data_IF_735076059943
#
_entry.id   IF_735076059943
#
_cell.length_a   1.000
_cell.length_b   1.000
_cell.length_c   1.000
_cell.angle_alpha   90.00
_cell.angle_beta   90.00
_cell.angle_gamma   90.00
#
_symmetry.space_group_name_H-M   'P 1'
#
loop_
_entity.id
_entity.type
_entity.pdbx_description
1 polymer ?
#
# COMPACT_ATOMS: atom_id res chain seq x y z
N UNK A 1 4.80 28.99 9.18
CA UNK A 1 5.33 27.92 9.54
C UNK A 1 6.75 27.68 10.47
N UNK A 2 7.66 28.43 10.70
CA UNK A 2 8.65 28.85 11.93
C UNK A 2 8.13 29.15 12.96
N UNK A 3 7.07 29.93 13.48
CA UNK A 3 6.13 29.98 14.58
C UNK A 3 5.47 29.06 15.08
N UNK A 4 4.82 28.07 13.82
CA UNK A 4 3.97 27.13 14.48
C UNK A 4 4.97 25.69 15.24
N UNK A 5 6.26 25.90 14.24
CA UNK A 5 6.93 25.05 14.89
C UNK A 5 7.94 25.55 16.22
N UNK A 6 7.72 26.94 16.66
CA UNK A 6 8.32 27.29 17.75
C UNK A 6 7.32 26.78 18.67
N UNK A 7 5.48 27.08 18.20
CA UNK A 7 5.14 26.93 19.54
C UNK A 7 4.63 25.28 20.11
N UNK A 8 5.53 24.45 18.88
CA UNK A 8 5.28 22.77 19.14
C UNK A 8 6.58 22.68 20.08
N UNK A 9 7.55 23.46 19.83
CA UNK A 9 8.71 22.94 21.01
C UNK A 9 8.60 23.77 22.30
N UNK A 10 7.63 25.04 22.43
CA UNK A 10 7.57 25.28 23.18
C UNK A 10 6.79 24.46 24.47
N UNK A 11 5.55 23.36 24.16
CA UNK A 11 4.74 23.08 25.10
C UNK A 11 4.77 21.63 25.51
N UNK A 12 5.69 20.78 25.28
CA UNK A 12 6.15 19.75 25.66
C UNK A 12 7.33 19.02 26.11
N UNK A 13 7.67 19.36 27.74
CA UNK A 13 9.11 18.80 28.11
C UNK A 13 10.44 19.36 28.09
N UNK A 14 10.12 21.04 28.65
CA UNK A 14 11.29 21.63 29.33
C UNK A 14 11.70 20.93 30.50
N UNK A 15 12.58 20.06 30.59
CA UNK A 15 13.60 19.79 31.63
C UNK A 15 14.68 18.69 31.15
N UNK A 16 15.32 19.52 31.11
CA UNK A 16 16.82 18.80 30.06
C UNK A 16 17.07 18.29 29.34
N UNK A 17 16.89 18.87 27.62
CA UNK A 17 17.84 18.60 27.36
C UNK A 17 18.59 19.38 26.62
N UNK A 18 19.71 19.58 27.36
CA UNK A 18 20.95 20.74 27.31
C UNK A 18 21.25 21.78 26.15
N UNK A 19 21.21 23.04 26.30
CA UNK A 19 21.73 23.97 25.21
C UNK A 19 22.56 23.41 24.80
N UNK A 20 23.67 22.69 25.07
CA UNK A 20 24.73 22.29 24.36
C UNK A 20 24.47 21.44 22.72
N UNK A 21 23.27 20.43 23.56
CA UNK A 21 22.82 19.81 22.00
C UNK A 21 21.97 20.48 20.52
N UNK A 22 21.14 21.83 20.95
CA UNK A 22 21.09 22.34 20.38
C UNK A 22 22.23 23.26 19.43
N UNK A 23 23.30 23.61 20.38
CA UNK A 23 24.39 24.22 19.68
C UNK A 23 25.10 23.64 18.23
N UNK A 24 25.02 21.90 19.02
CA UNK A 24 25.74 20.71 17.97
C UNK A 24 25.07 20.73 17.20
N UNK A 25 24.09 20.74 17.02
CA UNK A 25 22.86 20.39 16.09
C UNK A 25 23.10 21.57 14.78
N UNK A 26 23.04 23.05 15.59
CA UNK A 26 23.33 24.12 14.84
C UNK A 26 24.86 24.35 14.08
N UNK A 27 25.70 23.72 14.99
CA UNK A 27 27.54 23.39 14.31
C UNK A 27 27.22 22.70 13.38
N UNK A 28 26.69 21.50 13.02
CA UNK A 28 26.64 20.42 11.90
C UNK A 28 25.78 21.13 10.86
N UNK A 29 24.67 21.77 10.96
CA UNK A 29 23.59 22.13 10.16
C UNK A 29 24.33 23.34 9.22
N UNK A 30 25.70 23.80 9.89
CA UNK A 30 26.49 25.25 8.85
C UNK A 30 27.33 24.07 7.93
N UNK A 31 27.79 23.02 8.22
CA UNK A 31 28.81 22.25 7.81
C UNK A 31 28.43 21.42 6.77
N UNK A 32 27.17 20.62 6.56
CA UNK A 32 26.57 19.92 5.53
C UNK A 32 25.38 20.26 4.71
N UNK A 33 25.84 20.81 3.55
CA UNK A 33 25.17 21.08 2.38
C UNK A 33 23.87 19.97 2.18
N UNK A 34 24.20 18.69 2.92
CA UNK A 34 23.19 17.29 3.39
C UNK A 34 22.32 17.72 3.88
N UNK A 35 20.37 18.07 3.24
CA UNK A 35 19.93 19.34 3.71
C UNK A 35 18.76 18.37 4.88
N UNK A 36 17.76 19.18 5.12
CA UNK A 36 16.80 18.92 6.82
C UNK A 36 16.26 17.52 6.82
N UNK A 37 16.62 16.51 5.69
CA UNK A 37 16.16 15.20 6.12
C UNK A 37 17.25 14.39 6.70
N UNK A 38 18.37 14.56 6.88
CA UNK A 38 19.12 14.40 7.88
C UNK A 38 19.12 14.81 9.16
N UNK A 39 18.68 16.16 9.06
CA UNK A 39 18.21 16.71 11.18
C UNK A 39 16.96 16.02 11.13
N UNK A 40 16.07 15.80 10.47
CA UNK A 40 14.88 14.67 10.94
C UNK A 40 15.28 13.59 11.59
N UNK A 41 16.26 12.69 10.56
CA UNK A 41 16.80 11.47 11.24
C UNK A 41 17.38 11.72 12.54
N UNK A 42 18.41 12.46 12.44
CA UNK A 42 18.97 13.30 13.70
C UNK A 42 18.54 13.14 14.66
N UNK A 43 17.54 13.88 14.55
CA UNK A 43 16.59 14.61 15.70
C UNK A 43 15.79 13.20 16.09
N UNK A 44 14.96 13.29 15.56
CA UNK A 44 14.54 11.80 16.00
C UNK A 44 15.56 10.39 16.68
N UNK A 45 16.72 10.03 16.23
CA UNK A 45 17.55 9.51 16.68
C UNK A 45 17.69 9.97 18.38
N UNK A 46 18.00 11.07 18.24
CA UNK A 46 18.31 12.05 19.61
C UNK A 46 17.21 11.53 20.73
N UNK A 47 15.96 11.76 20.40
CA UNK A 47 14.52 11.86 20.89
C UNK A 47 14.34 10.44 21.75
N UNK A 48 14.43 9.61 20.95
CA UNK A 48 14.06 8.31 21.60
C UNK A 48 15.08 7.49 22.15
N UNK A 49 15.75 7.70 22.30
CA UNK A 49 17.23 6.73 22.43
C UNK A 49 17.61 5.77 21.35
N UNK A 50 18.93 5.71 21.68
CA UNK A 50 19.97 5.41 20.64
C UNK A 50 19.49 4.26 20.00
N UNK A 51 18.77 3.83 19.43
CA UNK A 51 18.72 2.32 18.34
C UNK A 51 19.43 2.48 17.30
N UNK A 52 20.42 1.85 17.60
CA UNK A 52 21.85 1.87 16.73
C UNK A 52 21.84 1.23 15.62
N UNK A 53 21.73 2.39 14.16
CA UNK A 53 21.63 1.62 13.15
C UNK A 53 22.57 1.02 12.17
N UNK A 54 23.55 0.11 13.54
CA UNK A 54 23.95 -1.13 13.20
C UNK A 54 23.73 -2.43 13.35
N UNK A 55 22.62 -2.84 13.41
CA UNK A 55 21.61 -3.55 14.28
C UNK A 55 21.45 -4.11 12.99
N UNK A 56 21.98 -5.68 13.24
CA UNK A 56 21.53 -6.34 11.38
C UNK A 56 19.65 -6.42 11.78
N UNK A 57 19.26 -5.86 10.73
CA UNK A 57 17.54 -6.12 10.80
C UNK A 57 17.28 -6.98 10.11
N UNK A 58 17.84 -8.43 10.19
CA UNK A 58 17.30 -9.67 10.08
C UNK A 58 17.20 -9.73 11.59
N UNK A 59 18.16 -9.70 12.82
CA UNK A 59 17.75 -10.11 13.77
C UNK A 59 16.69 -9.07 14.55
N UNK A 60 16.46 -7.80 14.42
CA UNK A 60 15.74 -7.08 14.43
C UNK A 60 13.95 -7.49 14.11
N UNK A 61 13.90 -7.85 13.27
CA UNK A 61 12.98 -8.86 12.41
C UNK A 61 12.68 -9.86 13.52
N UNK A 62 13.50 -10.96 13.50
CA UNK A 62 13.50 -12.06 14.67
C UNK A 62 12.96 -11.95 15.89
N UNK A 63 13.47 -10.71 16.29
CA UNK A 63 12.99 -10.11 17.55
C UNK A 63 12.02 -9.79 17.59
N UNK A 64 11.31 -8.82 16.84
CA UNK A 64 9.91 -8.33 16.56
C UNK A 64 9.15 -9.77 16.23
N UNK A 65 9.05 -10.48 15.30
CA UNK A 65 8.54 -12.00 15.37
C UNK A 65 8.61 -12.85 16.82
N UNK A 66 9.62 -12.50 17.30
CA UNK A 66 9.50 -13.58 18.85
C UNK A 66 8.70 -13.05 19.94
N UNK A 67 8.34 -11.10 19.75
CA UNK A 67 7.23 -10.77 20.88
C UNK A 67 5.77 -10.55 20.05
N UNK A 68 5.56 -10.60 19.05
CA UNK A 68 4.20 -10.28 18.22
C UNK A 68 3.57 -11.46 17.60
N UNK A 69 4.84 -12.16 17.44
CA UNK A 69 3.98 -13.47 16.60
C UNK A 69 4.56 -13.26 15.24
N UNK A 70 5.14 -14.55 14.93
CA UNK A 70 5.73 -13.84 13.35
C UNK A 70 5.47 -14.33 12.41
N UNK A 71 4.16 -14.78 12.10
CA UNK A 71 2.58 -15.14 11.26
C UNK A 71 2.36 -13.40 11.01
N UNK A 72 1.84 -12.81 12.27
CA UNK A 72 1.31 -11.16 12.42
C UNK A 72 2.39 -10.72 11.64
N UNK A 73 3.76 -10.15 12.05
CA UNK A 73 4.65 -9.70 10.72
C UNK A 73 5.09 -9.89 9.88
N UNK A 74 4.56 -11.18 9.66
CA UNK A 74 5.12 -11.47 7.51
C UNK A 74 3.98 -10.81 7.11
N UNK A 75 2.47 -11.70 7.55
CA UNK A 75 1.63 -10.62 7.21
C UNK A 75 1.68 -9.22 6.68
N UNK A 76 1.95 -8.40 8.00
CA UNK A 76 1.57 -6.79 7.74
C UNK A 76 2.64 -6.48 6.92
N UNK A 77 4.04 -7.05 7.36
CA UNK A 77 5.08 -6.39 6.45
C UNK A 77 4.94 -7.02 4.99
N UNK A 78 4.27 -8.29 4.27
CA UNK A 78 3.66 -8.69 3.05
C UNK A 78 2.99 -7.59 2.86
N UNK A 79 2.06 -6.97 3.14
CA UNK A 79 0.91 -5.75 2.42
C UNK A 79 1.65 -4.95 2.38
N UNK A 80 2.69 -3.97 3.34
CA UNK A 80 3.46 -2.81 3.24
C UNK A 80 4.51 -3.39 1.76
N UNK A 81 4.87 -3.85 1.66
CA UNK A 81 5.60 -4.27 0.18
C UNK A 81 4.68 -4.12 -1.12
N UNK A 82 3.86 -4.95 -0.97
CA UNK A 82 3.13 -5.36 -2.41
C UNK A 82 2.29 -4.45 -2.60
N UNK A 83 2.20 -2.83 -1.74
CA UNK A 83 1.13 -1.63 -2.03
C UNK A 83 2.65 -0.55 -2.31
N UNK A 84 2.93 0.16 -3.56
CA UNK A 84 3.69 0.83 -3.63
C UNK A 84 3.27 2.32 -3.43
N UNK A 85 1.78 2.76 -2.90
CA UNK A 85 2.04 3.85 -2.04
C UNK A 85 1.34 4.13 -0.66
N UNK A 86 1.53 2.76 -0.29
CA UNK A 86 1.39 2.38 1.36
C UNK A 86 -0.26 2.14 1.06
N UNK A 87 -0.53 1.82 2.47
CA UNK A 87 -1.60 1.18 3.45
C UNK A 87 -2.01 2.39 4.14
N UNK A 88 -3.72 2.74 4.34
CA UNK A 88 -4.30 3.02 5.47
C UNK A 88 -3.92 2.03 6.61
N UNK A 89 -4.68 2.43 7.87
CA UNK A 89 -4.54 1.29 8.72
C UNK A 89 -5.73 0.39 9.18
N UNK A 90 -6.94 1.17 8.07
CA UNK A 90 -7.82 -0.11 7.61
C UNK A 90 -7.90 -0.50 7.17
N UNK A 91 -7.12 -0.05 5.56
CA UNK A 91 -7.01 -1.17 4.47
C UNK A 91 -5.97 -2.82 5.19
N UNK A 92 -4.80 -2.02 6.57
CA UNK A 92 -4.04 -2.83 6.78
C UNK A 92 -4.38 -3.89 7.13
N UNK A 93 -5.90 -3.88 8.73
CA UNK A 93 -6.83 -4.55 9.44
C UNK A 93 -7.17 -5.36 7.98
N UNK A 94 -8.09 -4.79 7.00
CA UNK A 94 -8.53 -5.80 6.31
C UNK A 94 -8.06 -6.23 5.75
N UNK A 95 -7.33 -6.01 5.28
CA UNK A 95 -5.97 -7.01 4.18
C UNK A 95 -5.09 -8.19 5.10
N UNK A 96 -5.28 -7.73 6.74
CA UNK A 96 -4.56 -8.73 7.55
C UNK A 96 -5.81 -10.00 8.04
N UNK A 97 -7.01 -9.56 8.07
CA UNK A 97 -8.30 -10.51 8.13
C UNK A 97 -8.35 -11.31 6.70
N UNK A 98 -8.43 -11.03 5.63
CA UNK A 98 -7.96 -11.46 4.41
C UNK A 98 -7.18 -12.84 4.56
N UNK A 99 -5.56 -12.33 4.92
CA UNK A 99 -4.66 -12.65 4.90
C UNK A 99 -5.01 -14.24 5.76
N UNK A 100 -5.44 -14.27 7.22
CA UNK A 100 -5.90 -14.98 8.11
C UNK A 100 -6.80 -16.31 7.70
N UNK A 101 -7.75 -15.77 7.02
CA UNK A 101 -8.64 -16.11 6.40
C UNK A 101 -7.94 -17.38 5.56
N UNK A 102 -7.41 -16.59 4.66
CA UNK A 102 -6.69 -17.43 3.53
C UNK A 102 -6.17 -18.71 4.14
N UNK A 103 -5.23 -18.13 5.25
CA UNK A 103 -4.46 -19.41 6.01
C UNK A 103 -5.03 -20.15 6.69
N UNK A 104 -7.31 -20.24 6.68
CA UNK A 104 -7.78 -21.06 7.04
C UNK A 104 -8.05 -20.92 8.82
N UNK A 105 -7.58 -20.05 9.34
CA UNK A 105 -8.26 -19.68 10.87
C UNK A 105 -9.85 -19.44 10.97
N UNK A 106 -10.70 -20.13 11.84
CA UNK A 106 -12.03 -19.86 12.08
C UNK A 106 -11.90 -17.65 13.04
N UNK A 107 -12.27 -17.43 12.36
CA UNK A 107 -12.77 -16.28 12.40
C UNK A 107 -14.16 -16.07 13.76
N UNK A 108 -13.51 -15.91 15.19
CA UNK A 108 -14.68 -15.40 15.87
C UNK A 108 -15.06 -13.99 15.17
N UNK A 109 -16.39 -13.75 15.81
CA UNK A 109 -16.88 -12.57 14.90
C UNK A 109 -16.25 -11.06 15.28
N UNK A 110 -16.57 -10.29 14.61
CA UNK A 110 -15.84 -9.52 13.84
C UNK A 110 -15.28 -8.31 14.92
N UNK A 111 -14.14 -8.68 15.70
CA UNK A 111 -13.44 -7.56 16.56
C UNK A 111 -12.89 -6.56 15.78
N UNK A 112 -13.69 -6.16 15.62
CA UNK A 112 -13.47 -4.36 14.81
C UNK A 112 -12.03 -3.66 14.46
N UNK A 113 -11.27 -3.84 16.10
CA UNK A 113 -10.31 -3.65 16.54
C UNK A 113 -9.26 -5.04 16.79
N UNK A 114 -8.78 -5.79 15.54
CA UNK A 114 -7.75 -6.48 16.24
C UNK A 114 -6.61 -6.06 16.51
N UNK A 115 -5.45 -6.21 17.37
CA UNK A 115 -4.93 -4.77 17.68
C UNK A 115 -3.37 -5.51 17.17
N UNK A 116 -3.50 -6.57 16.31
CA UNK A 116 -2.01 -7.52 16.09
C UNK A 116 -1.60 -6.73 15.37
N UNK A 117 -1.94 -6.24 13.84
CA UNK A 117 -1.26 -5.08 12.37
C UNK A 117 -0.89 -3.77 13.62
N UNK A 118 -1.61 -3.06 14.63
CA UNK A 118 -1.55 -2.23 15.13
C UNK A 118 -0.08 -2.12 16.08
N UNK A 119 0.18 -3.48 16.68
CA UNK A 119 0.91 -3.66 17.34
C UNK A 119 2.16 -3.83 16.77
N UNK A 120 2.06 -4.56 15.70
CA UNK A 120 2.79 -4.84 14.62
C UNK A 120 3.58 -3.59 13.71
N UNK A 121 2.98 -2.71 13.73
CA UNK A 121 3.33 -1.56 13.06
C UNK A 121 4.16 -0.36 14.09
N UNK A 122 3.79 -0.72 15.40
CA UNK A 122 4.59 0.28 17.09
C UNK A 122 5.69 -0.38 16.96
N UNK A 123 5.88 -1.95 16.92
CA UNK A 123 7.17 -2.74 16.93
C UNK A 123 8.07 -2.65 15.51
N UNK A 124 7.31 -2.30 14.50
CA UNK A 124 8.49 -2.18 13.30
C UNK A 124 9.01 -0.50 13.52
N UNK A 125 7.93 0.57 14.42
CA UNK A 125 8.59 1.59 14.42
C UNK A 125 9.46 2.52 13.61
N UNK A 126 10.72 2.93 13.21
CA UNK A 126 11.31 3.57 12.70
C UNK A 126 11.45 2.93 11.31
N UNK A 127 11.14 1.78 11.42
CA UNK A 127 11.40 1.01 10.09
C UNK A 127 10.00 1.95 9.01
N UNK A 128 9.02 2.28 9.37
CA UNK A 128 8.04 2.61 8.62
C UNK A 128 7.80 4.00 8.71
N UNK A 129 7.06 4.76 8.14
CA UNK A 129 6.12 6.22 8.11
C UNK A 129 4.84 5.82 8.25
N UNK A 130 4.60 7.01 8.94
CA UNK A 130 3.09 7.28 8.33
C UNK A 130 3.08 8.82 7.14
N UNK A 131 2.62 8.74 6.01
CA UNK A 131 2.78 9.76 5.24
C UNK A 131 0.89 10.42 4.46
N UNK A 132 1.08 11.50 4.31
CA UNK A 132 -0.09 12.01 3.68
C UNK A 132 -0.14 11.61 1.82
N UNK A 133 -0.97 10.65 1.44
CA UNK A 133 -1.04 10.56 0.24
C UNK A 133 -2.37 10.24 -0.58
N UNK A 134 -2.78 11.06 -1.49
CA UNK A 134 -3.76 10.83 -1.76
C UNK A 134 -5.34 11.19 -0.58
N UNK A 135 -5.44 12.39 -0.52
CA UNK A 135 -6.38 12.64 1.02
C UNK A 135 -6.21 11.57 2.16
N UNK A 136 -5.17 10.69 2.45
CA UNK A 136 -5.01 9.64 3.56
C UNK A 136 -4.18 9.56 3.81
N UNK A 137 -3.81 9.38 5.40
CA UNK A 137 -2.85 8.78 6.08
C UNK A 137 -2.79 7.42 5.22
N UNK A 138 -0.96 6.62 5.56
CA UNK A 138 -0.68 5.35 4.68
C UNK A 138 0.65 5.03 5.32
N UNK A 139 0.61 4.24 5.66
CA UNK A 139 1.95 3.25 6.26
C UNK A 139 2.76 3.23 5.30
N UNK A 140 4.25 3.65 5.17
CA UNK A 140 5.08 2.80 3.76
C UNK A 140 6.24 2.40 4.61
N UNK A 141 7.26 1.86 3.88
CA UNK A 141 8.42 1.79 4.19
C UNK A 141 8.97 2.82 4.62
N UNK A 142 10.21 3.11 5.24
CA UNK A 142 10.55 4.73 4.96
C UNK A 142 12.12 4.62 3.86
N UNK A 143 12.48 3.57 3.71
CA UNK A 143 13.63 3.25 2.67
C UNK A 143 13.44 1.54 2.06
N UNK A 144 13.75 2.11 0.99
CA UNK A 144 13.30 0.98 0.15
C UNK A 144 14.84 0.04 0.04
N UNK A 145 15.51 -0.03 0.63
CA UNK A 145 16.52 -1.10 1.36
C UNK A 145 15.79 -1.61 2.60
N UNK A 146 14.93 -1.37 2.88
CA UNK A 146 14.60 -2.12 4.30
C UNK A 146 12.79 -2.92 3.67
N UNK A 147 12.26 -2.31 2.79
CA UNK A 147 11.26 -3.01 2.00
C UNK A 147 12.00 -4.22 1.09
N UNK A 148 13.14 -3.87 0.40
CA UNK A 148 14.05 -5.17 -0.23
C UNK A 148 14.03 -6.19 0.42
N UNK A 149 14.89 -5.76 1.76
CA UNK A 149 15.16 -7.39 3.09
C UNK A 149 13.48 -7.85 3.41
N UNK A 150 13.06 -6.87 3.32
CA UNK A 150 11.51 -7.80 3.68
C UNK A 150 10.81 -8.67 2.67
N UNK A 151 11.18 -7.70 1.03
CA UNK A 151 10.66 -8.44 0.53
C UNK A 151 11.23 -10.08 0.46
N UNK A 152 12.95 -10.55 0.33
CA UNK A 152 13.94 -11.29 0.56
C UNK A 152 13.13 -12.02 1.43
N UNK A 153 12.66 -11.65 2.89
CA UNK A 153 12.41 -12.34 4.11
C UNK A 153 11.15 -13.38 3.95
N UNK A 154 10.15 -12.54 3.21
CA UNK A 154 8.46 -12.90 3.18
C UNK A 154 7.95 -13.23 2.25
N UNK A 155 8.40 -12.55 1.08
CA UNK A 155 8.01 -12.86 -0.44
C UNK A 155 9.02 -13.35 -1.72
N UNK A 156 9.63 -14.37 -0.97
CA UNK A 156 10.93 -15.27 -1.43
C UNK A 156 10.27 -16.16 -3.04
N UNK A 157 9.30 -16.30 -2.93
CA UNK A 157 8.49 -17.16 -4.08
C UNK A 157 7.78 -16.20 -5.14
N UNK A 158 7.47 -16.72 -6.04
CA UNK A 158 6.79 -16.24 -6.78
C UNK A 158 5.29 -16.42 -6.97
N UNK A 159 5.21 -17.74 -6.17
CA UNK A 159 3.64 -18.08 -5.69
C UNK A 159 3.16 -17.32 -4.39
N UNK A 160 4.06 -16.44 -3.29
CA UNK A 160 3.91 -15.97 -2.13
C UNK A 160 3.68 -14.56 -2.93
N UNK A 161 4.13 -14.12 -3.88
CA UNK A 161 3.65 -12.67 -4.53
C UNK A 161 2.73 -12.84 -5.07
N UNK A 162 2.38 -14.25 -5.88
CA UNK A 162 0.82 -14.04 -6.83
C UNK A 162 -0.44 -14.51 -5.51
N UNK A 163 -0.01 -14.85 -4.18
CA UNK A 163 -0.87 -15.05 -2.72
C UNK A 163 -1.23 -13.48 -2.54
N UNK A 164 0.24 -12.77 -2.47
CA UNK A 164 0.17 -11.43 -2.22
C UNK A 164 -1.09 -10.94 -2.82
N UNK A 165 -0.72 -10.55 -4.01
CA UNK A 165 -1.61 -9.81 -5.63
C UNK A 165 -3.04 -10.02 -5.35
N UNK A 166 -3.26 -11.12 -4.89
CA UNK A 166 -4.42 -11.56 -4.84
C UNK A 166 -5.43 -11.15 -3.55
N UNK A 167 -4.78 -11.08 -2.25
CA UNK A 167 -5.49 -10.41 -1.38
C UNK A 167 -5.29 -8.98 -1.47
N UNK A 168 -4.42 -8.34 -2.30
CA UNK A 168 -4.78 -6.89 -2.72
C UNK A 168 -6.11 -6.29 -3.48
N UNK A 169 -5.85 -7.30 -4.72
CA UNK A 169 -7.31 -7.39 -5.44
C UNK A 169 -8.52 -7.53 -4.63
N UNK A 170 -8.61 -8.52 -3.76
CA UNK A 170 -10.14 -7.98 -3.17
C UNK A 170 -9.92 -7.77 -2.14
N UNK A 171 -8.51 -6.87 -1.69
CA UNK A 171 -9.07 -5.45 -0.78
C UNK A 171 -9.46 -4.66 -1.53
N UNK A 172 -8.96 -3.83 -2.75
CA UNK A 172 -9.26 -2.98 -3.61
C UNK A 172 -11.15 -3.11 -4.59
N UNK A 173 -11.47 -4.54 -4.25
CA UNK A 173 -12.71 -4.77 -5.22
C UNK A 173 -13.74 -4.05 -4.45
N UNK A 174 -14.82 -3.39 -4.88
CA UNK A 174 -15.98 -3.22 -4.57
C UNK A 174 -16.67 -4.51 -4.64
N UNK A 175 -17.35 -5.00 -3.59
CA UNK A 175 -18.38 -6.15 -3.56
C UNK A 175 -19.11 -4.96 -3.88
N UNK A 176 -20.12 -5.35 -4.94
CA UNK A 176 -21.10 -6.40 -5.22
C UNK A 176 -21.19 -7.57 -6.39
N UNK A 177 -20.90 -8.87 -6.19
CA UNK A 177 -21.25 -9.92 -6.76
C UNK A 177 -22.87 -10.14 -6.73
N UNK A 178 -24.05 -9.59 -7.49
CA UNK A 178 -24.82 -10.23 -7.64
C UNK A 178 -25.14 -11.78 -8.03
N UNK A 179 -25.98 -12.38 -6.78
CA UNK A 179 -26.60 -13.81 -7.44
C UNK A 179 -26.07 -14.63 -7.50
N UNK A 180 -24.73 -15.21 -7.38
CA UNK A 180 -24.43 -16.74 -6.48
C UNK A 180 -23.42 -16.82 -5.88
N UNK A 181 -23.99 -17.10 -4.31
CA UNK A 181 -23.78 -17.92 -3.42
C UNK A 181 -22.32 -16.79 -2.52
N UNK A 182 -23.13 -15.26 -1.78
CA UNK A 182 -21.94 -15.03 -0.99
C UNK A 182 -21.70 -15.80 -0.23
N UNK A 183 -20.36 -15.84 0.15
CA UNK A 183 -20.05 -16.38 1.77
C UNK A 183 -20.18 -15.12 2.57
N UNK A 184 -21.02 -14.88 3.59
CA UNK A 184 -21.62 -13.85 4.11
C UNK A 184 -20.42 -13.16 4.72
N UNK A 185 -19.21 -14.24 5.24
CA UNK A 185 -18.03 -13.85 5.91
C UNK A 185 -17.12 -12.96 5.26
N UNK A 186 -16.97 -13.01 3.87
CA UNK A 186 -15.96 -12.03 2.90
C UNK A 186 -16.96 -11.18 2.98
N UNK A 187 -17.63 -10.47 2.91
CA UNK A 187 -18.32 -9.31 3.04
C UNK A 187 -18.41 -8.28 4.17
N UNK A 188 -18.14 -9.24 5.25
CA UNK A 188 -17.95 -8.58 6.89
C UNK A 188 -16.64 -8.22 7.05
N UNK A 189 -15.20 -8.77 6.21
CA UNK A 189 -14.33 -8.86 7.06
C UNK A 189 -13.48 -7.60 5.95
N UNK A 190 -13.78 -6.90 4.80
CA UNK A 190 -13.24 -5.61 4.24
C UNK A 190 -14.46 -4.40 3.94
N UNK A 191 -13.96 -3.28 4.50
CA UNK A 191 -14.60 -2.47 3.61
C UNK A 191 -15.00 -2.19 2.65
N UNK A 192 -16.18 -1.88 1.83
CA UNK A 192 -16.67 -1.73 0.90
C UNK A 192 -15.38 -0.60 0.15
N UNK A 193 -14.97 -0.91 -1.33
CA UNK A 193 -14.24 0.32 -1.73
C UNK A 193 -14.42 0.82 -3.27
N UNK A 194 -15.48 1.05 -3.52
CA UNK A 194 -16.52 1.57 -4.60
C UNK A 194 -15.47 2.35 -5.75
N UNK A 195 -15.55 2.41 -6.80
CA UNK A 195 -15.36 3.18 -7.84
C UNK A 195 -14.83 4.27 -7.87
N UNK A 196 -16.16 4.85 -7.58
CA UNK A 196 -16.58 6.52 -7.16
C UNK A 196 -17.35 6.23 -6.10
N UNK A 197 -17.05 7.42 -5.04
CA UNK A 197 -17.51 7.83 -3.78
C UNK A 197 -18.76 8.56 -4.15
N UNK A 198 -19.20 8.79 -2.90
CA UNK A 198 -20.85 9.59 -2.47
C UNK A 198 -20.91 10.80 -3.39
N UNK A 199 -19.63 11.66 -3.46
CA UNK A 199 -19.43 12.69 -3.87
C UNK A 199 -18.77 13.05 -5.50
N UNK A 200 -19.00 11.36 -5.90
CA UNK A 200 -18.42 11.36 -7.52
C UNK A 200 -17.07 11.80 -7.62
N UNK A 201 -16.37 11.54 -6.69
CA UNK A 201 -14.90 11.60 -6.84
C UNK A 201 -14.42 9.74 -7.27
N UNK A 202 -13.49 9.91 -7.98
CA UNK A 202 -13.17 8.75 -8.23
C UNK A 202 -12.26 7.98 -7.25
N UNK A 203 -11.81 7.05 -7.15
CA UNK A 203 -11.15 6.50 -6.14
C UNK A 203 -9.60 5.57 -7.07
N UNK A 204 -9.12 6.69 -7.23
CA UNK A 204 -8.23 6.50 -7.93
C UNK A 204 -6.68 5.18 -7.91
N UNK A 205 -6.77 5.10 -6.55
CA UNK A 205 -6.78 4.09 -6.01
C UNK A 205 -6.82 2.71 -6.41
N UNK A 206 -7.97 2.47 -6.36
CA UNK A 206 -8.52 0.97 -7.14
C UNK A 206 -8.69 1.31 -8.75
N UNK A 207 -8.85 2.51 -9.61
CA UNK A 207 -8.34 2.40 -10.63
C UNK A 207 -6.79 2.23 -10.93
N UNK A 208 -6.14 2.75 -9.96
CA UNK A 208 -4.53 2.64 -10.38
C UNK A 208 -4.33 1.24 -10.46
N UNK A 209 -4.45 0.48 -9.64
CA UNK A 209 -4.08 -0.99 -9.12
C UNK A 209 -4.69 -1.88 -8.94
N UNK A 210 -5.97 -1.44 -9.18
CA UNK A 210 -7.15 -3.17 -8.96
C UNK A 210 -6.88 -4.41 -9.77
N UNK A 211 -6.12 -3.91 -11.43
CA UNK A 211 -6.14 -4.19 -12.54
C UNK A 211 -5.16 -5.11 -12.69
N UNK A 212 -3.55 -4.24 -12.31
CA UNK A 212 -2.11 -5.11 -11.68
C UNK A 212 -2.04 -6.00 -10.58
N UNK A 213 -2.96 -5.68 -9.93
CA UNK A 213 -3.01 -7.10 -9.13
C UNK A 213 -3.86 -8.35 -9.22
N UNK A 214 -5.35 -8.04 -10.02
CA UNK A 214 -5.87 -8.97 -10.86
C UNK A 214 -5.24 -9.86 -12.00
N UNK A 215 -4.20 -8.74 -12.85
CA UNK A 215 -3.91 -9.85 -13.23
C UNK A 215 -2.36 -10.46 -13.25
N UNK A 216 -1.17 -9.97 -12.05
CA UNK A 216 -0.72 -10.88 -11.52
C UNK A 216 -1.01 -12.08 -10.21
N UNK A 217 -2.14 -12.11 -9.60
CA UNK A 217 -2.56 -12.99 -9.25
C UNK A 217 -3.36 -14.01 -10.34
N UNK A 218 -3.51 -13.43 -11.71
CA UNK A 218 -3.93 -14.25 -12.53
C UNK A 218 -4.82 -15.05 -12.65
N UNK A 219 -5.97 -13.72 -12.08
CA UNK A 219 -7.65 -13.91 -12.31
C UNK A 219 -8.35 -13.48 -12.89
N UNK A 220 -7.85 -13.72 -14.59
CA UNK A 220 -8.65 -13.21 -15.59
C UNK A 220 -9.47 -13.11 -16.05
N UNK A 221 -10.68 -13.62 -15.69
CA UNK A 221 -12.15 -13.46 -15.21
C UNK A 221 -12.50 -12.03 -14.79
N UNK A 222 -12.03 -12.08 -13.57
CA UNK A 222 -12.08 -10.79 -12.81
C UNK A 222 -11.42 -9.62 -13.45
N UNK A 223 -10.53 -9.68 -13.88
CA UNK A 223 -9.62 -8.47 -14.69
C UNK A 223 -10.76 -8.06 -15.65
N UNK A 224 -10.98 -8.88 -16.64
CA UNK A 224 -11.90 -8.83 -17.46
C UNK A 224 -13.29 -7.56 -17.13
N UNK A 225 -13.91 -8.51 -15.92
CA UNK A 225 -15.50 -8.17 -15.64
C UNK A 225 -15.61 -7.03 -14.96
N UNK A 226 -14.23 -6.90 -14.20
CA UNK A 226 -13.94 -5.47 -13.07
C UNK A 226 -13.64 -4.24 -13.97
N UNK A 227 -12.45 -4.86 -14.75
CA UNK A 227 -11.38 -3.87 -15.13
C UNK A 227 -11.86 -3.58 -16.75
N UNK A 228 -11.18 -4.38 -17.22
CA UNK A 228 -11.00 -4.07 -18.99
C UNK A 228 -12.12 -4.02 -19.28
N UNK A 229 -13.09 -4.74 -18.95
CA UNK A 229 -14.76 -4.96 -20.02
C UNK A 229 -15.49 -4.18 -19.57
N UNK A 230 -15.16 -3.28 -18.22
CA UNK A 230 -16.82 -2.75 -17.24
C UNK A 230 -16.14 -1.14 -17.66
N UNK A 231 -17.57 -1.07 -18.19
CA UNK A 231 -17.50 0.65 -18.50
C UNK A 231 -17.59 1.95 -17.30
N UNK A 232 -18.17 1.16 -16.42
CA UNK A 232 -18.03 1.97 -15.25
C UNK A 232 -16.48 1.94 -14.57
N UNK A 233 -15.75 1.13 -14.81
CA UNK A 233 -14.54 0.85 -14.51
C UNK A 233 -13.31 1.76 -15.56
N UNK A 234 -13.87 2.28 -16.77
CA UNK A 234 -13.39 2.45 -18.36
C UNK A 234 -13.62 4.17 -18.10
N UNK A 235 -14.58 4.37 -17.79
CA UNK A 235 -14.81 5.79 -17.55
C UNK A 235 -14.28 6.46 -16.10
N UNK A 236 -14.34 5.77 -15.15
CA UNK A 236 -13.78 6.40 -13.90
C UNK A 236 -12.28 6.43 -14.45
N UNK A 237 -11.87 5.57 -14.85
CA UNK A 237 -9.72 5.78 -15.17
C UNK A 237 -9.89 6.29 -15.86
N UNK A 238 -10.53 6.86 -17.47
CA UNK A 238 -10.50 8.24 -18.21
C UNK A 238 -10.69 8.97 -17.21
N UNK A 239 -11.59 9.43 -16.59
CA UNK A 239 -12.02 10.62 -15.62
C UNK A 239 -10.52 10.94 -14.66
N UNK A 240 -10.75 9.90 -14.07
CA UNK A 240 -9.19 9.85 -12.99
C UNK A 240 -7.44 9.93 -13.15
N UNK A 241 -7.34 9.27 -14.39
CA UNK A 241 -6.53 9.19 -15.02
C UNK A 241 -5.66 9.68 -16.22
N UNK A 242 -6.87 9.60 -16.99
CA UNK A 242 -6.35 10.56 -18.23
C UNK A 242 -6.79 9.04 -19.16
N UNK A 243 -6.65 9.21 -20.56
CA UNK A 243 -6.64 8.36 -21.63
C UNK A 243 -5.34 7.69 -21.83
N UNK A 244 -4.02 8.43 -21.46
CA UNK A 244 -2.75 7.62 -21.95
C UNK A 244 -2.72 6.34 -20.84
N UNK A 245 -3.21 6.91 -19.63
CA UNK A 245 -2.91 5.79 -18.46
C UNK A 245 -3.99 4.52 -18.85
N UNK A 246 -4.86 5.10 -19.47
CA UNK A 246 -5.95 3.94 -19.78
C UNK A 246 -4.94 2.92 -20.68
N UNK A 247 -4.60 3.20 -21.97
CA UNK A 247 -4.07 2.63 -22.98
C UNK A 247 -2.82 2.02 -22.48
N UNK A 248 -1.87 2.96 -21.41
CA UNK A 248 -1.06 1.52 -20.84
C UNK A 248 -1.23 0.21 -20.24
N UNK A 249 -2.49 0.36 -19.34
CA UNK A 249 -2.76 -0.70 -18.80
C UNK A 249 -3.62 -1.44 -19.61
N UNK A 250 -3.98 -1.10 -20.85
CA UNK A 250 -4.25 -1.76 -21.76
C UNK A 250 -2.75 -2.75 -22.74
N UNK A 251 -1.97 -1.93 -22.92
CA UNK A 251 -0.79 -2.51 -23.47
C UNK A 251 -0.27 -3.37 -22.56
N UNK A 252 -0.28 -3.19 -21.40
CA UNK A 252 0.68 -3.88 -20.23
C UNK A 252 -0.45 -5.08 -20.26
N UNK A 253 -1.49 -5.05 -20.44
CA UNK A 253 -2.54 -6.39 -20.06
C UNK A 253 -2.20 -7.46 -21.45
N UNK A 254 -1.91 -6.79 -22.66
CA UNK A 254 -1.80 -6.97 -23.73
C UNK A 254 -0.16 -8.37 -23.81
N UNK A 255 0.60 -8.03 -23.15
CA UNK A 255 2.28 -8.06 -23.44
C UNK A 255 1.83 -9.39 -22.39
N UNK A 256 0.78 -9.41 -21.40
CA UNK A 256 1.41 -10.83 -20.39
C UNK A 256 0.24 -11.66 -20.96
N UNK A 257 -1.00 -11.35 -21.31
CA UNK A 257 -2.40 -12.15 -21.85
C UNK A 257 -1.74 -12.69 -23.36
N UNK A 258 -2.61 -14.15 -23.18
CA UNK A 258 -2.44 -14.27 -24.52
C UNK A 258 -3.95 -14.92 -24.62
N UNK A 259 -4.94 -13.93 -24.76
CA UNK A 259 -6.42 -13.83 -24.70
C UNK A 259 -7.26 -13.60 -25.44
N UNK A 260 -7.75 -14.25 -26.77
CA UNK A 260 -8.51 -14.18 -27.86
C UNK A 260 -9.38 -12.79 -27.51
N UNK A 261 -10.40 -12.88 -26.56
CA UNK A 261 -11.02 -11.61 -26.24
C UNK A 261 -10.58 -10.07 -26.56
N UNK A 262 -8.90 -10.38 -25.60
CA UNK A 262 -8.64 -8.76 -25.14
C UNK A 262 -7.69 -8.81 -26.39
N UNK A 263 -7.12 -9.47 -27.40
CA UNK A 263 -6.33 -9.61 -28.43
C UNK A 263 -7.46 -9.01 -29.40
N UNK A 264 -9.19 -9.57 -29.40
CA UNK A 264 -10.05 -9.03 -30.71
C UNK A 264 -10.20 -7.21 -30.22
N UNK A 265 -10.19 -7.04 -28.70
CA UNK A 265 -10.83 -6.16 -28.28
C UNK A 265 -9.38 -4.75 -28.72
N UNK A 266 -8.12 -5.27 -28.73
CA UNK A 266 -6.95 -4.38 -29.10
C UNK A 266 -6.62 -4.04 -30.64
N UNK A 267 -7.07 -5.36 -31.14
CA UNK A 267 -6.82 -5.43 -32.40
C UNK A 267 -7.71 -4.93 -33.45
N UNK A 268 -8.99 -4.92 -32.99
CA UNK A 268 -9.68 -4.10 -33.95
C UNK A 268 -9.37 -2.68 -33.89
N UNK A 269 -8.94 -2.78 -35.44
CA UNK A 269 -8.19 -1.26 -35.73
C UNK A 269 -9.10 0.01 -35.40
N UNK A 270 -8.75 1.02 -35.39
CA UNK A 270 -9.30 2.30 -35.62
C UNK A 270 -9.43 2.46 -37.32
N UNK A 271 -9.76 1.09 -38.26
CA UNK A 271 -9.39 1.11 -39.24
C UNK A 271 -11.60 2.10 -39.87
N UNK A 272 -11.66 3.02 -39.60
CA UNK A 272 -11.93 3.46 -41.12
C UNK A 272 -12.49 4.77 -40.36
N UNK A 273 -11.56 6.03 -40.87
CA UNK A 273 -12.03 7.15 -41.56
C UNK A 273 -10.91 7.17 -42.22
N UNK A 274 -10.81 6.88 -43.60
CA UNK A 274 -9.74 7.45 -44.49
C UNK A 274 -10.59 6.80 -45.65
N UNK A 275 -10.95 7.99 -46.60
CA UNK A 275 -11.39 7.52 -47.75
C UNK A 275 -12.18 6.89 -48.98
N UNK A 276 -13.25 7.68 -48.28
CA UNK A 276 -14.28 7.76 -49.79
C UNK A 276 -14.32 9.24 -50.13
N UNK A 277 -13.17 9.68 -51.13
CA UNK A 277 -13.68 11.02 -52.33
C UNK A 277 -13.42 10.34 -53.59
N UNK A 278 -13.95 9.38 -54.74
CA UNK A 278 -13.94 9.14 -56.06
C UNK A 278 -15.47 9.77 -56.14
#
# INVERSE_FOLDING_TARGET
MINILKNQVTNDNEQKIKADLLATIRQKIKKSNGGIIMCEIQYDEMVDGYTDPSEDLDARLTRIEGRVGAESVRIVCQLLCTLPYGLSTLEIVDGYRLCKRNSGMAFDAPDVLTPDPQIVLKHLGRMVANVYTDRRCVWIFRHAFVAQAIIQRYLPSIGEVKISNEVMAELLASVPSTEDEHDPVTSNLVFPQPICRENNSVNLRRVRFQWYYLLHAGKLDQLKDQTLCNFNYLEACFRGCGIAHLLSVFEECSQQILDHDILAFLNKPFASHSNTHS
#
